data_IF_976506058129
#
_entry.id   IF_976506058129
#
_cell.length_a   1.000
_cell.length_b   1.000
_cell.length_c   1.000
_cell.angle_alpha   90.00
_cell.angle_beta   90.00
_cell.angle_gamma   90.00
#
_symmetry.space_group_name_H-M   'P 1'
#
loop_
_entity.id
_entity.type
_entity.pdbx_description
1 polymer ?
#
# COMPACT_ATOMS: atom_id res chain seq x y z
N UNK A 1 49.74 18.42 28.93
CA UNK A 1 48.62 18.52 28.51
C UNK A 1 47.90 18.91 26.88
N UNK A 2 47.65 18.11 25.89
CA UNK A 2 46.80 18.27 24.87
C UNK A 2 47.70 19.30 23.76
N UNK A 3 47.65 18.45 22.56
CA UNK A 3 46.99 18.90 21.34
C UNK A 3 47.05 18.04 19.42
N UNK A 4 45.95 18.08 19.25
CA UNK A 4 45.96 17.56 17.76
C UNK A 4 46.84 16.81 17.02
N UNK A 5 45.90 15.79 16.14
CA UNK A 5 46.74 15.38 15.22
C UNK A 5 47.68 14.38 15.09
N UNK A 6 47.72 13.49 14.35
CA UNK A 6 46.86 12.83 12.81
C UNK A 6 47.51 11.40 13.05
N UNK A 7 46.56 10.51 11.99
CA UNK A 7 47.41 9.32 11.05
C UNK A 7 47.28 7.87 12.02
N UNK A 8 46.35 6.97 12.22
CA UNK A 8 46.02 6.50 10.40
C UNK A 8 45.07 5.15 10.82
N UNK A 9 44.33 5.34 10.10
CA UNK A 9 43.50 3.82 9.12
C UNK A 9 42.77 2.69 9.48
N UNK A 10 41.29 3.24 9.82
CA UNK A 10 40.45 2.04 8.95
C UNK A 10 39.47 2.00 8.80
N UNK A 11 39.32 2.43 7.17
CA UNK A 11 37.87 1.72 6.72
C UNK A 11 36.98 1.25 7.16
N UNK A 12 35.90 2.00 7.01
CA UNK A 12 34.49 1.85 7.01
C UNK A 12 33.45 2.18 6.49
N UNK A 13 33.66 2.46 4.57
CA UNK A 13 32.52 2.25 4.22
C UNK A 13 31.16 1.16 4.46
N UNK A 14 30.40 1.88 4.92
CA UNK A 14 29.19 0.99 4.58
C UNK A 14 28.21 1.86 5.33
N UNK A 15 26.90 2.11 4.64
CA UNK A 15 25.79 2.42 4.65
C UNK A 15 25.02 3.10 6.08
N UNK A 16 25.16 4.77 5.96
CA UNK A 16 24.44 5.39 6.83
C UNK A 16 22.70 5.47 6.53
N UNK A 17 22.18 4.31 7.15
CA UNK A 17 20.06 4.52 7.60
C UNK A 17 20.07 5.46 7.24
N UNK A 18 19.68 6.14 5.48
CA UNK A 18 18.65 7.20 6.02
C UNK A 18 17.46 6.83 6.24
N UNK A 19 17.02 7.68 7.46
CA UNK A 19 15.74 7.42 8.04
C UNK A 19 15.06 7.98 7.45
N UNK A 20 14.13 7.15 6.29
CA UNK A 20 12.77 7.18 5.90
C UNK A 20 11.77 7.95 7.09
N UNK A 21 11.22 9.29 6.02
CA UNK A 21 9.99 9.85 7.28
C UNK A 21 8.93 7.92 7.17
N UNK A 22 9.09 7.60 7.72
CA UNK A 22 7.36 6.74 7.93
C UNK A 22 6.33 7.55 7.91
N UNK A 23 5.64 7.15 7.48
CA UNK A 23 3.97 7.14 7.60
C UNK A 23 3.93 6.84 8.96
N UNK A 24 3.89 7.42 10.13
CA UNK A 24 2.96 7.19 11.36
C UNK A 24 2.32 6.33 11.19
N UNK A 25 2.94 5.18 12.11
CA UNK A 25 2.43 4.06 11.99
C UNK A 25 1.58 3.34 11.34
N UNK A 26 2.02 2.66 9.92
CA UNK A 26 1.47 1.55 9.43
C UNK A 26 1.95 0.53 10.59
N UNK A 27 0.63 0.01 11.02
CA UNK A 27 0.72 -0.71 12.30
C UNK A 27 0.90 -1.81 12.13
N UNK A 28 2.30 -2.57 12.43
CA UNK A 28 2.49 -3.65 12.21
C UNK A 28 1.62 -4.94 12.66
N UNK A 29 1.45 -5.60 11.31
CA UNK A 29 0.19 -6.72 11.31
C UNK A 29 0.36 -7.72 11.83
N UNK A 30 1.74 -7.99 12.33
CA UNK A 30 2.64 -9.59 12.11
C UNK A 30 2.51 -10.12 10.95
N UNK A 31 3.01 -9.40 9.69
CA UNK A 31 3.19 -9.91 8.99
C UNK A 31 4.23 -10.88 8.45
N UNK A 32 4.09 -12.01 7.83
CA UNK A 32 5.20 -12.82 7.60
C UNK A 32 5.91 -12.21 6.70
N UNK A 33 7.15 -12.87 6.92
CA UNK A 33 8.36 -12.11 5.69
C UNK A 33 8.13 -12.40 4.11
N UNK A 34 8.28 -11.65 3.14
CA UNK A 34 7.98 -11.44 2.01
C UNK A 34 8.76 -13.05 1.36
N UNK A 35 8.32 -13.76 0.16
CA UNK A 35 9.16 -14.94 -0.15
C UNK A 35 10.34 -14.18 -1.17
N UNK A 36 9.70 -13.03 -1.45
CA UNK A 36 10.21 -12.23 -2.71
C UNK A 36 10.03 -10.60 -2.83
N UNK A 37 10.86 -9.54 -3.01
CA UNK A 37 10.44 -8.46 -3.36
C UNK A 37 11.02 -7.69 -4.69
N UNK A 38 10.05 -7.87 -5.63
CA UNK A 38 10.93 -7.13 -6.69
C UNK A 38 10.38 -5.24 -6.56
N UNK A 39 11.27 -4.34 -6.41
CA UNK A 39 11.06 -2.76 -6.89
C UNK A 39 10.68 -2.61 -8.12
N UNK A 40 9.42 -1.46 -8.12
CA UNK A 40 9.23 -0.66 -9.41
C UNK A 40 10.26 0.25 -9.99
N UNK A 41 10.75 0.09 -11.03
CA UNK A 41 11.54 0.86 -11.86
C UNK A 41 11.54 1.76 -11.82
N UNK A 42 10.94 2.55 -11.51
CA UNK A 42 10.25 4.08 -11.31
C UNK A 42 9.55 4.60 -10.53
N UNK A 43 8.70 5.76 -9.70
CA UNK A 43 7.69 6.13 -9.48
C UNK A 43 6.26 5.30 -9.58
N UNK A 44 5.31 4.92 -9.38
CA UNK A 44 4.13 4.33 -10.09
C UNK A 44 3.57 5.72 -10.74
N UNK A 45 2.98 5.26 -11.89
CA UNK A 45 2.36 6.19 -12.81
C UNK A 45 0.76 6.37 -12.50
N UNK A 46 0.21 4.84 -11.64
CA UNK A 46 -1.39 4.87 -11.81
C UNK A 46 -1.41 4.12 -10.12
N UNK A 47 -2.63 4.31 -9.88
CA UNK A 47 -3.50 3.65 -8.41
C UNK A 47 -4.49 2.45 -8.89
N UNK A 48 -4.65 1.81 -8.13
CA UNK A 48 -5.50 0.95 -8.57
C UNK A 48 -6.39 0.96 -7.22
N UNK A 49 -7.40 1.03 -7.06
CA UNK A 49 -8.46 0.61 -6.08
C UNK A 49 -9.09 -0.43 -6.49
N UNK A 50 -8.82 -1.01 -4.87
CA UNK A 50 -9.75 -2.85 -4.78
C UNK A 50 -10.90 -2.73 -3.63
N UNK A 51 -11.17 -3.64 -3.41
CA UNK A 51 -11.78 -4.27 -1.95
C UNK A 51 -11.10 -5.44 -1.81
N UNK A 52 -11.15 -5.73 -0.61
CA UNK A 52 -11.08 -7.30 -0.49
C UNK A 52 -12.57 -8.20 -0.04
N UNK A 53 -13.43 -7.53 -0.56
CA UNK A 53 -14.65 -8.56 -0.94
C UNK A 53 -14.90 -9.35 -0.04
N UNK A 54 -14.21 -9.02 1.77
CA UNK A 54 -14.73 -9.82 3.14
C UNK A 54 -15.84 -8.60 3.64
N UNK A 55 -16.09 -9.08 4.93
CA UNK A 55 -16.86 -8.40 5.47
C UNK A 55 -15.42 -7.26 5.88
N UNK A 56 -16.59 -5.94 6.34
CA UNK A 56 -15.30 -4.88 7.16
C UNK A 56 -14.73 -5.36 8.22
N UNK A 57 -13.74 -5.19 8.53
CA UNK A 57 -13.36 -5.22 10.31
C UNK A 57 -13.70 -4.75 11.19
N UNK A 58 -14.20 -4.78 12.18
CA UNK A 58 -14.68 -4.39 13.53
C UNK A 58 -13.14 -4.23 13.95
N UNK A 59 -12.73 -3.00 14.07
CA UNK A 59 -11.33 -2.10 14.49
C UNK A 59 -9.80 -2.86 14.35
N UNK A 60 -9.10 -2.12 15.32
CA UNK A 60 -7.50 -2.73 14.94
C UNK A 60 -7.33 -4.02 14.78
N UNK A 61 -7.57 -5.37 15.86
CA UNK A 61 -7.37 -6.66 15.78
C UNK A 61 -7.91 -7.16 14.91
N UNK A 62 -9.41 -6.83 14.50
CA UNK A 62 -10.14 -7.75 13.60
C UNK A 62 -9.34 -7.78 12.06
N UNK A 63 -8.77 -5.88 12.05
CA UNK A 63 -8.39 -5.89 11.00
C UNK A 63 -6.62 -6.81 10.42
N UNK A 64 -6.26 -6.55 11.54
CA UNK A 64 -5.06 -7.43 11.75
C UNK A 64 -5.34 -9.03 11.14
N UNK A 65 -5.91 -9.52 12.24
CA UNK A 65 -6.31 -10.82 11.60
C UNK A 65 -6.86 -11.66 10.68
N UNK A 66 -7.55 -10.10 9.74
CA UNK A 66 -7.98 -10.06 8.64
C UNK A 66 -7.05 -10.03 7.13
N UNK A 67 -6.40 -9.15 7.84
CA UNK A 67 -4.95 -8.83 6.61
C UNK A 67 -3.92 -10.26 6.47
N UNK A 68 -3.73 -10.43 7.67
CA UNK A 68 -3.10 -11.85 8.21
C UNK A 68 -3.72 -13.39 7.60
N UNK A 69 -4.91 -13.46 7.46
CA UNK A 69 -5.87 -14.26 6.55
C UNK A 69 -5.77 -13.94 5.15
N UNK A 70 -5.25 -13.09 4.32
CA UNK A 70 -5.39 -12.30 3.59
C UNK A 70 -3.92 -12.98 2.88
N UNK A 71 -2.68 -12.30 3.59
CA UNK A 71 -1.54 -12.55 3.49
C UNK A 71 -1.36 -14.31 3.01
N UNK A 72 -2.14 -15.00 4.30
CA UNK A 72 -2.00 -16.38 3.97
C UNK A 72 -2.18 -16.92 3.00
N UNK A 73 -3.42 -16.52 2.33
CA UNK A 73 -3.86 -17.12 1.44
C UNK A 73 -3.42 -16.90 -0.05
N UNK A 74 -2.75 -15.45 -0.50
CA UNK A 74 -2.42 -15.20 -1.19
C UNK A 74 -0.97 -15.84 -1.45
N UNK A 75 -0.18 -15.79 0.22
CA UNK A 75 0.99 -16.76 -0.07
C UNK A 75 1.17 -18.35 -0.35
N UNK A 76 0.23 -18.89 0.15
CA UNK A 76 -0.06 -20.33 -0.11
C UNK A 76 -1.20 -20.81 -1.14
N UNK A 77 -2.19 -20.19 -1.38
CA UNK A 77 -2.95 -20.42 -2.39
C UNK A 77 -2.80 -20.06 -3.52
N UNK A 78 -2.51 -19.04 -4.02
CA UNK A 78 -2.19 -18.03 -5.15
C UNK A 78 -0.74 -18.01 -5.67
N UNK A 79 0.82 -18.59 -4.57
CA UNK A 79 1.83 -18.54 -4.62
C UNK A 79 2.06 -17.04 -5.12
N UNK A 80 1.98 -16.25 -4.37
CA UNK A 80 2.60 -15.23 -4.08
C UNK A 80 3.70 -14.77 -3.25
N UNK A 81 4.56 -14.06 -3.63
CA UNK A 81 5.44 -13.62 -2.52
C UNK A 81 4.91 -12.86 -1.30
N UNK A 82 3.87 -12.50 -1.60
CA UNK A 82 3.43 -11.68 -0.22
C UNK A 82 1.98 -11.17 -0.52
N UNK A 83 1.07 -10.35 0.39
CA UNK A 83 -0.11 -10.13 0.23
C UNK A 83 0.10 -9.17 -1.18
N UNK A 84 -1.07 -9.48 -1.98
CA UNK A 84 -1.01 -8.70 -3.30
C UNK A 84 -1.26 -7.19 -3.75
N UNK A 85 -1.72 -6.07 -2.44
CA UNK A 85 -1.74 -5.20 -2.29
C UNK A 85 -0.55 -4.38 -1.94
N UNK A 86 -0.21 -3.04 -2.14
CA UNK A 86 0.47 -2.39 -1.68
C UNK A 86 0.10 -2.01 0.00
N UNK A 87 -0.95 -1.28 0.16
CA UNK A 87 -1.51 -1.20 1.23
C UNK A 87 -3.25 -1.42 1.21
N UNK A 88 -3.57 -1.15 2.28
CA UNK A 88 -4.79 -2.01 2.72
C UNK A 88 -5.39 -0.54 3.91
N UNK A 89 -6.91 -0.46 3.66
CA UNK A 89 -7.39 0.39 4.66
C UNK A 89 -8.60 0.04 5.38
N UNK A 90 -8.54 0.19 6.50
CA UNK A 90 -10.01 0.00 7.70
C UNK A 90 -11.33 0.60 7.42
N UNK A 91 -12.39 0.35 7.71
CA UNK A 91 -13.32 1.54 7.71
C UNK A 91 -13.38 2.40 9.07
N UNK A 92 -12.03 2.10 9.72
CA UNK A 92 -11.87 3.53 10.85
C UNK A 92 -10.08 4.48 10.13
N UNK A 93 -10.21 4.08 9.28
CA UNK A 93 -9.03 4.90 8.06
C UNK A 93 -7.82 4.48 8.27
N UNK A 94 -7.66 3.46 9.29
CA UNK A 94 -6.38 3.02 9.92
C UNK A 94 -6.12 1.99 7.88
N UNK A 95 -4.31 2.87 7.87
CA UNK A 95 -4.19 2.71 6.95
C UNK A 95 -2.70 1.26 7.26
N UNK A 96 -2.93 0.33 6.64
CA UNK A 96 -1.98 -1.05 6.80
C UNK A 96 -0.98 -0.90 5.94
N UNK A 97 0.11 -0.69 5.82
CA UNK A 97 0.87 -1.35 4.78
C UNK A 97 1.11 -3.29 4.30
N UNK A 98 0.76 -3.37 3.35
CA UNK A 98 1.21 -5.06 2.58
C UNK A 98 2.69 -5.07 2.48
N UNK A 99 2.52 -5.09 0.86
CA UNK A 99 4.25 -4.55 -0.08
C UNK A 99 4.84 -2.97 -0.01
N UNK A 100 4.20 -2.37 0.75
CA UNK A 100 4.61 -0.66 1.15
C UNK A 100 4.90 -0.49 -0.61
N UNK A 101 5.70 0.81 -0.37
CA UNK A 101 6.12 1.95 -1.35
C UNK A 101 7.35 1.28 -2.49
N UNK A 102 6.86 1.53 -3.55
CA UNK A 102 8.19 1.40 -4.63
C UNK A 102 8.09 -0.49 -5.14
N UNK A 103 7.20 -1.45 -4.74
CA UNK A 103 7.01 -2.36 -4.49
C UNK A 103 6.21 -2.84 -5.59
N UNK A 104 6.57 -3.98 -6.60
CA UNK A 104 5.60 -4.63 -7.53
C UNK A 104 4.69 -5.29 -7.07
N UNK A 105 3.44 -4.89 -6.93
CA UNK A 105 1.96 -5.67 -6.76
C UNK A 105 1.70 -6.78 -7.30
N UNK A 106 0.90 -7.36 -6.86
CA UNK A 106 0.03 -8.72 -7.15
C UNK A 106 -1.39 -8.45 -7.53
N UNK A 107 -1.93 -7.03 -7.74
CA UNK A 107 -3.43 -6.99 -7.27
C UNK A 107 -3.91 -6.81 -8.68
N UNK A 108 -3.12 -6.74 -9.88
CA UNK A 108 -3.95 -6.19 -11.05
C UNK A 108 -2.84 -6.86 -12.20
N UNK A 109 -3.27 -8.05 -12.49
CA UNK A 109 -2.26 -8.91 -14.01
C UNK A 109 -2.51 -7.69 -14.86
N UNK A 110 -1.40 -7.77 -15.48
CA UNK A 110 -0.76 -6.73 -16.76
C UNK A 110 -0.29 -5.39 -15.78
N UNK A 111 -0.73 -5.24 -15.21
CA UNK A 111 -0.74 -3.33 -14.14
C UNK A 111 0.26 -3.54 -12.85
N UNK A 112 0.84 -4.54 -12.85
CA UNK A 112 1.68 -4.73 -11.28
C UNK A 112 2.69 -3.38 -11.29
N UNK A 113 3.10 -3.33 -12.58
CA UNK A 113 5.08 -3.20 -12.54
C UNK A 113 5.30 -1.40 -12.69
N UNK A 114 3.85 -0.69 -12.72
CA UNK A 114 3.84 0.58 -12.84
C UNK A 114 2.82 1.15 -12.40
N UNK A 115 2.10 0.46 -11.05
CA UNK A 115 0.82 1.17 -10.14
C UNK A 115 1.07 0.62 -9.03
N UNK A 116 0.63 1.76 -8.21
CA UNK A 116 -0.13 1.06 -6.49
C UNK A 116 -1.42 0.53 -6.34
N UNK A 117 -1.26 -1.14 -5.65
CA UNK A 117 -2.57 -1.12 -5.42
C UNK A 117 -3.05 -1.04 -4.12
N UNK A 118 -4.05 -0.14 -3.84
CA UNK A 118 -4.98 0.22 -2.14
C UNK A 118 -6.02 -0.70 -2.46
N UNK A 119 -6.22 -1.65 -1.32
CA UNK A 119 -7.65 -2.32 -0.76
C UNK A 119 -8.55 -1.88 -0.15
N UNK A 120 -9.23 -1.37 -0.16
CA UNK A 120 -10.39 -0.82 1.27
C UNK A 120 -10.58 -2.61 1.79
N UNK A 121 -10.57 -2.77 2.88
CA UNK A 121 -10.82 -3.88 3.39
C UNK A 121 -12.67 -3.81 4.13
N UNK A 122 -13.24 -4.30 2.84
CA UNK A 122 -14.95 -4.76 2.95
C UNK A 122 -15.24 -5.48 1.75
N UNK A 123 -16.42 -5.01 1.70
CA UNK A 123 -17.31 -5.28 0.16
C UNK A 123 -18.57 -4.79 -0.13
N UNK A 124 -18.04 -3.64 -1.20
CA UNK A 124 -18.62 -3.06 -1.57
C UNK A 124 -19.20 -2.75 -2.71
N UNK A 125 -20.11 -3.87 -3.07
CA UNK A 125 -20.64 -4.78 -3.52
C UNK A 125 -22.12 -3.86 -2.83
N UNK A 126 -22.03 -4.36 -1.63
CA UNK A 126 -23.63 -3.97 -0.64
C UNK A 126 -23.11 -2.68 0.47
N UNK A 127 -21.68 -2.47 1.03
CA UNK A 127 -21.57 -1.53 1.58
C UNK A 127 -20.99 -0.27 0.96
N UNK A 128 -21.36 0.59 1.98
CA UNK A 128 -20.13 1.94 0.95
C UNK A 128 -19.04 2.23 1.99
N UNK A 129 -18.11 2.93 1.25
CA UNK A 129 -16.89 2.78 1.73
C UNK A 129 -17.07 4.20 3.20
N UNK A 130 -16.21 4.22 3.96
CA UNK A 130 -16.65 5.10 5.64
C UNK A 130 -15.91 6.15 4.80
N UNK A 131 -16.06 8.02 5.40
CA UNK A 131 -15.38 8.91 4.86
C UNK A 131 -14.13 9.45 5.47
N UNK A 132 -13.98 8.33 6.57
CA UNK A 132 -12.18 8.20 7.23
C UNK A 132 -11.69 7.23 6.20
N UNK A 133 -12.26 5.95 5.86
CA UNK A 133 -11.29 5.46 4.99
C UNK A 133 -10.63 6.25 3.50
N UNK A 134 -11.84 6.82 2.97
CA UNK A 134 -11.87 7.68 1.53
C UNK A 134 -10.89 8.97 2.34
N UNK A 135 -10.56 9.37 3.51
CA UNK A 135 -9.96 10.49 4.11
C UNK A 135 -8.14 10.37 3.81
N UNK A 136 -8.17 9.05 4.62
CA UNK A 136 -6.91 8.55 4.96
C UNK A 136 -6.11 8.02 3.25
N UNK A 137 -6.85 8.03 2.63
CA UNK A 137 -6.34 7.37 0.67
C UNK A 137 -6.29 8.25 0.46
N UNK A 138 -6.94 8.97 0.63
CA UNK A 138 -6.17 11.03 0.23
C UNK A 138 -5.06 11.15 0.33
N UNK A 139 -5.06 11.22 1.81
CA UNK A 139 -3.89 11.79 2.63
C UNK A 139 -2.73 10.58 2.26
N UNK A 140 -3.04 9.44 2.00
CA UNK A 140 -1.75 8.18 1.54
C UNK A 140 -1.10 8.88 0.04
N UNK A 141 -1.97 9.13 -0.67
CA UNK A 141 -1.93 9.75 -1.91
C UNK A 141 -0.95 10.68 -2.28
N UNK A 142 -1.20 12.13 -1.75
CA UNK A 142 -0.80 13.08 -1.46
C UNK A 142 0.89 12.75 -1.00
N UNK A 143 0.97 11.85 0.38
CA UNK A 143 2.08 11.09 0.66
C UNK A 143 3.07 10.93 -0.24
N UNK A 144 2.27 9.75 -0.99
CA UNK A 144 3.28 9.50 -2.22
C UNK A 144 3.57 10.27 -2.97
N UNK A 145 3.29 11.56 -3.53
CA UNK A 145 3.33 12.18 -4.42
C UNK A 145 4.54 12.83 -3.88
N UNK A 146 4.57 13.41 -2.31
CA UNK A 146 5.17 14.37 -1.82
C UNK A 146 6.64 13.49 -1.70
N UNK A 147 6.83 12.31 -1.68
CA UNK A 147 7.82 11.44 -1.01
C UNK A 147 8.47 10.84 -2.42
N UNK A 148 8.09 11.18 -3.81
CA UNK A 148 8.33 10.61 -5.20
C UNK A 148 7.59 9.74 -5.03
N UNK A 149 6.95 8.55 -4.32
CA UNK A 149 7.16 6.80 -5.08
C UNK A 149 5.34 7.42 -5.91
N UNK A 150 4.92 8.35 -6.20
CA UNK A 150 3.72 8.44 -7.21
C UNK A 150 4.03 9.50 -7.74
N UNK A 151 3.41 9.54 -8.56
CA UNK A 151 3.68 10.31 -10.11
C UNK A 151 2.71 11.66 -9.87
N UNK A 152 3.01 13.18 -9.73
CA UNK A 152 1.90 14.27 -9.82
C UNK A 152 0.59 13.91 -10.71
N UNK A 153 1.07 13.36 -11.88
CA UNK A 153 0.33 12.94 -12.68
C UNK A 153 -0.56 12.09 -13.13
N UNK A 154 -0.76 10.86 -11.68
CA UNK A 154 -1.24 9.72 -11.50
C UNK A 154 -2.84 9.48 -12.08
N UNK A 155 -2.71 8.38 -12.29
CA UNK A 155 -4.38 8.07 -13.18
C UNK A 155 -5.13 7.05 -12.23
N UNK A 156 -5.99 7.29 -11.69
CA UNK A 156 -6.66 6.52 -10.64
C UNK A 156 -7.54 5.45 -11.52
N UNK A 157 -7.53 4.24 -11.40
CA UNK A 157 -8.31 3.19 -11.73
C UNK A 157 -8.93 2.50 -10.60
N UNK A 158 -10.54 2.11 -10.52
CA UNK A 158 -11.08 0.95 -9.96
C UNK A 158 -10.15 -0.13 -10.68
N UNK A 159 -10.14 -1.44 -9.93
CA UNK A 159 -9.81 -3.00 -10.62
C UNK A 159 -10.61 -3.32 -12.01
N UNK A 160 -11.84 -3.05 -11.81
CA UNK A 160 -12.20 -3.49 -12.99
C UNK A 160 -12.38 -2.70 -14.51
N UNK A 161 -11.64 -1.30 -14.21
CA UNK A 161 -10.99 -0.58 -15.39
C UNK A 161 -10.08 -1.03 -15.92
N UNK A 162 -9.37 -2.17 -15.41
CA UNK A 162 -8.46 -2.95 -16.20
C UNK A 162 -8.64 -4.37 -15.92
N UNK A 163 -9.54 -4.76 -15.59
CA UNK A 163 -10.07 -5.80 -16.08
C UNK A 163 -11.45 -6.87 -16.08
N UNK A 164 -11.55 -8.14 -16.15
CA UNK A 164 -13.06 -8.64 -16.04
C UNK A 164 -13.45 -9.31 -14.09
N UNK A 165 -13.77 -7.92 -13.65
CA UNK A 165 -14.08 -8.07 -12.15
C UNK A 165 -14.62 -7.14 -11.62
N UNK A 166 -15.83 -7.57 -10.45
CA UNK A 166 -16.69 -6.54 -9.78
C UNK A 166 -15.96 -5.34 -8.79
N UNK A 167 -14.61 -6.17 -8.54
CA UNK A 167 -13.82 -5.31 -7.48
C UNK A 167 -13.57 -3.67 -8.37
N UNK A 168 -13.68 -2.49 -7.31
CA UNK A 168 -13.86 -2.57 -6.53
C UNK A 168 -15.12 -2.08 -5.37
N UNK A 169 -15.99 -2.96 -6.41
CA UNK A 169 -18.02 -3.01 -6.05
C UNK A 169 -18.04 -1.82 -6.49
N UNK A 170 -19.47 -1.56 -6.57
CA UNK A 170 -20.26 -0.22 -6.87
C UNK A 170 -20.60 0.46 -6.68
N UNK A 171 -20.09 0.65 -4.60
CA UNK A 171 -20.54 1.74 -3.94
C UNK A 171 -18.85 2.65 -4.20
N UNK A 172 -17.83 1.97 -3.80
CA UNK A 172 -16.79 2.37 -3.75
C UNK A 172 -16.10 2.46 -5.42
N UNK A 173 -16.76 2.06 -6.07
CA UNK A 173 -16.66 2.65 -7.14
C UNK A 173 -17.19 4.29 -8.03
N UNK A 174 -18.11 3.49 -7.39
CA UNK A 174 -18.61 5.50 -7.48
C UNK A 174 -18.16 6.49 -6.50
N UNK A 175 -17.40 5.93 -5.58
CA UNK A 175 -17.05 6.84 -4.93
C UNK A 175 -15.27 7.70 -5.27
N UNK A 176 -14.60 6.88 -6.41
CA UNK A 176 -13.62 7.33 -6.76
C UNK A 176 -12.99 8.79 -6.79
N UNK A 177 -14.13 9.39 -7.55
CA UNK A 177 -13.69 11.04 -7.62
C UNK A 177 -13.49 11.63 -6.61
N UNK A 178 -13.83 10.94 -4.89
CA UNK A 178 -13.41 11.88 -4.15
C UNK A 178 -11.94 11.52 -3.77
N UNK A 179 -11.55 10.81 -4.18
CA UNK A 179 -10.06 10.33 -3.94
C UNK A 179 -9.19 10.56 -4.45
N UNK A 180 -9.62 11.67 -5.55
CA UNK A 180 -9.06 12.36 -6.58
C UNK A 180 -9.01 14.18 -5.87
N UNK A 181 -7.78 14.17 -4.86
CA UNK A 181 -7.59 15.88 -4.68
C UNK A 181 -7.90 16.53 -5.76
N UNK A 182 -8.88 17.52 -5.60
CA UNK A 182 -8.28 19.39 -5.86
C UNK A 182 -7.13 19.73 -5.45
N UNK A 183 -6.19 19.31 -6.16
CA UNK A 183 -5.17 19.52 -6.52
C UNK A 183 -4.88 21.27 -6.23
#
# INVERSE_FOLDING_TARGET
>A
VDKQSQLSAWTRYNFSFLIIPTIPEAIVWQAAAPKQQERLRSLAVKVVIHHTALPSCGGLQECKDQIFSIQRAHMTERGFSDVGYNFLVGADGTVFEGRGWGVVGAHSKGNNYDSLGIAFMGNFNNDTPSKEAISSVRELLRSGVSQGFLCKAFTLFGHRDLGVTQCPGDHLYAALPQLRGST
#
